data_IF_740300719333
#
_entry.id   IF_740300719333
#
_cell.length_a   1.000
_cell.length_b   1.000
_cell.length_c   1.000
_cell.angle_alpha   90.00
_cell.angle_beta   90.00
_cell.angle_gamma   90.00
#
_symmetry.space_group_name_H-M   'P 1'
#
loop_
_entity.id
_entity.type
_entity.pdbx_description
1 polymer ?
#
# COMPACT_ATOMS: atom_id res chain seq x y z
N UNK A 1 -11.98 -44.74 35.51
CA UNK A 1 -11.75 -43.61 34.82
C UNK A 1 -12.30 -42.31 34.88
N UNK A 2 -12.47 -41.80 35.87
CA UNK A 2 -12.99 -40.36 36.21
C UNK A 2 -12.21 -39.19 37.52
N UNK A 3 -11.10 -39.34 37.63
CA UNK A 3 -10.53 -38.43 38.40
C UNK A 3 -8.99 -38.19 38.12
N UNK A 4 -9.34 -38.26 36.92
CA UNK A 4 -7.58 -37.64 36.13
C UNK A 4 -8.11 -36.29 35.12
N UNK A 5 -9.31 -35.70 35.19
CA UNK A 5 -9.50 -34.09 35.09
C UNK A 5 -8.85 -33.41 35.24
N UNK A 6 -9.37 -33.42 36.54
CA UNK A 6 -9.07 -32.07 37.95
C UNK A 6 -7.71 -32.13 38.05
N UNK A 7 -6.51 -32.37 37.42
CA UNK A 7 -4.96 -32.25 37.91
C UNK A 7 -4.80 -31.31 36.21
N UNK A 8 -5.20 -31.23 35.06
CA UNK A 8 -4.78 -30.54 34.34
C UNK A 8 -5.70 -28.78 34.16
N UNK A 9 -6.30 -28.62 34.99
CA UNK A 9 -7.02 -27.48 35.33
C UNK A 9 -5.99 -26.27 35.88
N UNK A 10 -4.82 -26.65 37.02
CA UNK A 10 -4.01 -26.17 37.93
C UNK A 10 -2.73 -25.61 37.20
N UNK A 11 -2.33 -25.95 36.37
CA UNK A 11 -0.70 -25.71 35.32
C UNK A 11 -0.42 -24.65 35.03
N UNK A 12 -2.20 -23.86 33.98
CA UNK A 12 -1.78 -22.99 33.08
C UNK A 12 -2.05 -21.61 33.54
N UNK A 13 -2.15 -21.14 35.61
CA UNK A 13 -2.13 -20.50 35.74
C UNK A 13 -0.91 -19.08 36.27
N UNK A 14 0.20 -19.86 35.72
CA UNK A 14 1.53 -19.29 36.35
C UNK A 14 2.74 -18.91 35.19
N UNK A 15 2.07 -17.82 33.58
CA UNK A 15 2.37 -17.13 32.60
C UNK A 15 2.11 -15.40 33.31
N UNK A 16 2.81 -15.20 34.82
CA UNK A 16 2.82 -13.85 35.51
C UNK A 16 3.36 -12.93 34.33
N UNK A 17 3.48 -12.14 34.41
CA UNK A 17 4.04 -10.53 34.11
C UNK A 17 5.61 -10.35 34.51
N UNK A 18 6.75 -10.33 33.61
CA UNK A 18 7.96 -9.55 34.05
C UNK A 18 7.75 -8.38 33.90
N UNK A 19 7.50 -7.36 34.57
CA UNK A 19 8.07 -6.14 34.74
C UNK A 19 9.35 -5.91 35.09
N UNK A 20 10.16 -4.54 33.90
CA UNK A 20 11.39 -4.48 34.72
C UNK A 20 11.53 -2.94 35.02
N UNK A 21 12.15 -2.43 36.16
CA UNK A 21 12.21 -1.29 36.49
C UNK A 21 13.64 -0.74 36.63
N UNK A 22 13.96 0.86 36.35
CA UNK A 22 15.04 1.54 36.76
C UNK A 22 16.44 0.86 35.68
N UNK A 23 16.54 2.52 35.19
CA UNK A 23 16.75 3.91 35.92
C UNK A 23 16.61 4.94 35.52
N UNK A 24 15.92 6.22 36.09
CA UNK A 24 16.04 7.60 35.80
C UNK A 24 17.58 8.18 36.20
N UNK A 25 17.55 9.16 35.27
CA UNK A 25 18.86 10.20 36.14
C UNK A 25 18.47 11.03 35.23
N UNK A 26 18.50 12.40 36.60
CA UNK A 26 18.02 13.96 36.60
C UNK A 26 19.32 14.45 36.83
N UNK A 27 19.24 15.63 36.02
CA UNK A 27 19.74 16.90 36.29
C UNK A 27 19.42 18.12 35.52
N UNK A 28 18.54 19.00 35.62
CA UNK A 28 18.22 20.45 35.94
C UNK A 28 18.37 21.34 34.74
N UNK A 29 17.28 21.56 33.93
CA UNK A 29 17.39 23.45 34.30
C UNK A 29 17.99 24.54 33.79
N UNK A 30 18.38 24.98 32.27
CA UNK A 30 17.05 26.22 32.24
C UNK A 30 17.28 26.94 30.45
N UNK A 31 17.09 27.84 29.78
CA UNK A 31 15.36 28.07 29.62
C UNK A 31 14.80 28.14 28.33
N UNK A 32 13.61 27.67 28.41
CA UNK A 32 12.33 27.87 27.27
C UNK A 32 12.14 28.74 26.11
N UNK A 33 12.33 28.48 25.00
CA UNK A 33 11.84 28.85 23.67
C UNK A 33 10.91 27.89 23.11
N UNK A 34 9.55 27.93 23.47
CA UNK A 34 8.53 27.38 22.58
C UNK A 34 8.44 27.46 21.63
N UNK A 35 9.34 26.63 20.69
CA UNK A 35 8.88 26.21 19.65
C UNK A 35 7.86 25.48 19.55
N UNK A 36 6.61 25.01 19.16
CA UNK A 36 5.73 23.72 18.72
C UNK A 36 6.69 22.94 18.16
N UNK A 37 7.18 22.19 18.52
CA UNK A 37 7.57 21.23 18.11
C UNK A 37 6.48 20.00 17.93
N UNK A 38 5.77 20.07 16.70
CA UNK A 38 5.37 18.61 16.71
C UNK A 38 6.00 17.46 16.26
N UNK A 39 6.02 16.93 17.79
CA UNK A 39 6.53 15.46 17.76
C UNK A 39 5.81 14.80 16.44
N UNK A 40 6.58 14.54 15.53
CA UNK A 40 5.87 13.73 14.22
C UNK A 40 6.18 12.20 14.91
N UNK A 41 5.22 11.57 15.62
CA UNK A 41 4.85 10.06 16.10
C UNK A 41 5.04 9.33 14.74
N UNK A 42 6.29 9.58 14.56
CA UNK A 42 6.90 8.69 13.20
C UNK A 42 7.34 7.18 14.39
N UNK A 43 6.55 6.33 13.83
CA UNK A 43 7.31 4.78 14.09
C UNK A 43 8.54 5.22 12.93
N UNK A 44 9.16 4.43 14.08
CA UNK A 44 10.75 4.48 13.30
C UNK A 44 10.88 3.77 12.39
N UNK A 45 11.62 4.08 11.17
CA UNK A 45 12.03 3.06 9.64
C UNK A 45 10.46 3.31 9.11
N UNK A 46 9.23 4.23 9.00
CA UNK A 46 8.63 3.78 7.78
C UNK A 46 8.72 5.67 7.50
N UNK A 47 8.70 5.33 5.77
CA UNK A 47 9.15 6.74 5.10
C UNK A 47 7.65 6.87 4.42
N UNK A 48 7.77 8.35 4.55
CA UNK A 48 6.10 9.29 3.88
C UNK A 48 5.52 8.56 2.76
N UNK A 49 6.53 8.22 2.09
CA UNK A 49 5.97 7.87 0.66
C UNK A 49 5.35 6.29 1.19
N UNK A 50 6.12 5.49 2.04
CA UNK A 50 5.53 3.79 2.95
C UNK A 50 4.08 4.30 3.25
N UNK A 51 3.60 5.54 3.69
CA UNK A 51 3.03 5.88 4.79
C UNK A 51 1.83 6.09 4.22
N UNK A 52 1.62 6.59 2.51
CA UNK A 52 1.31 6.87 1.79
C UNK A 52 0.66 5.94 0.97
N UNK A 53 1.21 4.88 0.55
CA UNK A 53 0.49 3.36 -0.10
C UNK A 53 0.54 2.88 0.68
N UNK A 54 0.83 2.75 1.93
CA UNK A 54 -0.40 2.01 3.40
C UNK A 54 -1.50 2.31 3.64
N UNK A 55 -1.72 3.42 3.59
CA UNK A 55 -3.10 4.28 3.86
C UNK A 55 -3.74 4.03 2.47
N UNK A 56 -3.27 3.43 1.30
CA UNK A 56 -3.90 3.35 0.13
C UNK A 56 -4.28 1.84 -0.17
N UNK A 57 -3.79 1.27 0.87
CA UNK A 57 -4.27 -0.29 0.99
C UNK A 57 -3.20 -1.37 0.31
N UNK A 58 -1.28 -0.72 0.29
CA UNK A 58 -0.45 -1.54 -0.30
C UNK A 58 -0.56 -2.76 0.84
N UNK A 59 -0.73 -2.85 2.31
CA UNK A 59 -0.85 -3.41 3.21
C UNK A 59 -1.53 -4.67 2.81
N UNK A 60 -2.50 -4.90 2.18
CA UNK A 60 -3.38 -6.07 1.63
C UNK A 60 -3.29 -6.09 0.37
N UNK A 61 -2.01 -5.90 -0.32
CA UNK A 61 -2.62 -6.10 -2.10
C UNK A 61 -2.02 -7.48 -2.05
N UNK A 62 -1.20 -8.63 -1.55
CA UNK A 62 -1.45 -9.55 -1.53
C UNK A 62 -2.69 -10.77 -1.43
N UNK A 63 -3.32 -9.69 -0.85
CA UNK A 63 -5.13 -10.49 -0.83
C UNK A 63 -6.00 -10.01 -2.31
N UNK A 64 -5.31 -9.47 -3.35
CA UNK A 64 -6.56 -9.04 -4.34
C UNK A 64 -6.24 -10.07 -5.50
N UNK A 65 -7.31 -10.69 -5.55
CA UNK A 65 -7.29 -11.67 -6.37
C UNK A 65 -7.95 -10.73 -8.05
N UNK A 66 -8.89 -9.59 -8.28
CA UNK A 66 -9.17 -9.00 -9.21
C UNK A 66 -9.27 -7.96 -8.91
N UNK A 67 -9.02 -7.11 -10.04
CA UNK A 67 -9.44 -5.52 -10.07
C UNK A 67 -9.91 -5.18 -11.08
N UNK A 68 -11.37 -4.41 -11.14
CA UNK A 68 -11.94 -4.32 -12.64
C UNK A 68 -11.81 -2.47 -12.56
N UNK A 69 -11.41 -1.37 -13.20
CA UNK A 69 -11.70 -0.19 -13.52
C UNK A 69 -11.26 0.18 -14.71
N UNK A 70 -11.95 1.25 -14.91
CA UNK A 70 -11.98 2.00 -16.42
C UNK A 70 -11.47 3.79 -16.45
N UNK A 71 -10.39 3.39 -17.19
CA UNK A 71 -9.63 5.17 -17.46
C UNK A 71 -10.91 5.67 -18.66
N UNK A 72 -10.84 6.64 -17.89
CA UNK A 72 -11.55 7.74 -18.97
C UNK A 72 -10.85 9.37 -19.27
N UNK A 73 -11.34 10.32 -20.08
CA UNK A 73 -10.14 11.20 -20.30
C UNK A 73 -11.36 11.82 -21.13
N UNK A 74 -11.29 13.08 -20.97
CA UNK A 74 -12.63 14.32 -21.65
C UNK A 74 -11.48 15.42 -22.14
N UNK A 75 -11.58 15.76 -23.19
CA UNK A 75 -10.79 16.72 -23.89
C UNK A 75 -11.40 17.73 -25.18
N UNK A 76 -12.26 18.46 -24.30
CA UNK A 76 -13.50 19.31 -24.86
C UNK A 76 -14.55 18.39 -24.91
N UNK A 77 -15.57 18.27 -26.20
CA UNK A 77 -16.54 17.33 -26.27
C UNK A 77 -15.81 15.99 -26.89
N UNK A 78 -14.65 15.55 -26.63
CA UNK A 78 -14.00 14.73 -27.09
C UNK A 78 -14.31 13.81 -25.56
N UNK A 79 -14.88 12.65 -25.39
CA UNK A 79 -15.02 11.55 -24.39
C UNK A 79 -13.97 10.45 -25.06
N UNK A 80 -12.85 10.04 -24.40
CA UNK A 80 -12.38 8.37 -24.48
C UNK A 80 -12.53 7.36 -22.86
N UNK A 81 -12.85 6.47 -23.07
CA UNK A 81 -12.78 5.47 -21.89
C UNK A 81 -12.15 4.00 -22.38
N UNK A 82 -11.74 3.13 -21.75
CA UNK A 82 -11.36 1.92 -21.76
C UNK A 82 -11.85 1.17 -20.71
N UNK A 83 -11.84 -0.16 -20.28
CA UNK A 83 -11.73 -0.79 -19.17
C UNK A 83 -10.92 -2.08 -19.23
N UNK A 84 -10.92 -2.27 -18.11
CA UNK A 84 -9.92 -3.62 -17.82
C UNK A 84 -10.53 -4.71 -16.14
N UNK A 85 -10.21 -5.80 -16.74
CA UNK A 85 -10.50 -7.07 -15.53
C UNK A 85 -8.97 -7.06 -15.64
N UNK A 86 -8.23 -7.03 -14.49
CA UNK A 86 -7.09 -7.56 -14.21
C UNK A 86 -7.18 -8.41 -13.10
N UNK A 87 -6.40 -9.49 -13.06
CA UNK A 87 -6.14 -10.77 -11.94
C UNK A 87 -4.63 -10.89 -11.68
N UNK A 88 -4.09 -9.99 -10.95
CA UNK A 88 -2.67 -9.54 -10.68
C UNK A 88 -2.04 -11.16 -9.82
N UNK A 89 -2.42 -11.98 -9.31
CA UNK A 89 -1.64 -13.38 -9.27
C UNK A 89 -1.49 -14.35 -10.59
N UNK A 90 -2.07 -14.01 -11.76
CA UNK A 90 -2.63 -15.16 -12.58
C UNK A 90 -1.41 -14.02 -13.89
N UNK A 91 -2.03 -13.34 -13.54
CA UNK A 91 -1.32 -12.22 -14.88
C UNK A 91 -2.25 -11.95 -15.45
N UNK A 92 -3.61 -12.30 -15.97
CA UNK A 92 -4.89 -12.45 -16.79
C UNK A 92 -5.24 -11.04 -16.52
N UNK A 93 -5.63 -10.36 -18.18
CA UNK A 93 -5.72 -9.29 -18.30
C UNK A 93 -7.25 -9.34 -19.44
N UNK A 94 -8.33 -8.94 -19.35
CA UNK A 94 -9.72 -8.21 -20.46
C UNK A 94 -9.75 -7.03 -19.93
N UNK A 95 -9.32 -6.17 -21.75
CA UNK A 95 -8.76 -5.71 -22.36
C UNK A 95 -10.57 -4.97 -22.78
N UNK A 96 -11.43 -4.01 -22.41
CA UNK A 96 -12.39 -3.51 -23.37
C UNK A 96 -12.60 -2.11 -23.67
N UNK A 97 -13.08 -1.73 -24.80
CA UNK A 97 -13.06 -0.80 -25.27
C UNK A 97 -14.54 -0.13 -25.96
N UNK A 98 -15.01 0.59 -26.60
CA UNK A 98 -16.40 0.69 -27.14
C UNK A 98 -16.37 -0.33 -28.46
N UNK A 99 -15.06 -1.03 -29.25
CA UNK A 99 -15.19 -1.58 -30.54
C UNK A 99 -14.29 -2.70 -30.26
N UNK A 100 -13.57 -3.00 -29.26
CA UNK A 100 -12.83 -4.30 -28.88
C UNK A 100 -13.10 -5.17 -27.71
N UNK A 101 -12.80 -6.06 -27.89
CA UNK A 101 -12.40 -6.94 -26.34
C UNK A 101 -10.87 -7.62 -26.24
N UNK A 102 -10.03 -7.66 -26.30
CA UNK A 102 -9.00 -8.04 -25.97
C UNK A 102 -8.83 -8.70 -24.62
N UNK A 103 -8.06 -10.56 -24.53
CA UNK A 103 -7.94 -11.37 -23.76
C UNK A 103 -5.80 -11.56 -23.68
N UNK A 104 -5.74 -11.73 -22.87
CA UNK A 104 -4.15 -11.40 -22.71
C UNK A 104 -3.59 -12.04 -21.19
N UNK A 105 -2.52 -12.95 -21.10
CA UNK A 105 -1.95 -13.29 -20.28
C UNK A 105 -0.32 -12.32 -20.18
N UNK A 106 -0.10 -11.82 -19.04
CA UNK A 106 1.13 -10.86 -19.10
C UNK A 106 2.42 -11.59 -19.03
N UNK A 107 2.09 -12.65 -18.46
CA UNK A 107 3.35 -13.88 -18.43
C UNK A 107 3.64 -14.64 -19.77
N UNK A 108 2.97 -14.82 -20.60
CA UNK A 108 2.60 -15.54 -21.79
C UNK A 108 3.33 -14.71 -23.39
N UNK A 109 3.99 -15.19 -24.39
CA UNK A 109 3.65 -14.73 -25.38
C UNK A 109 2.92 -14.00 -25.77
N UNK A 110 2.80 -12.87 -26.36
CA UNK A 110 1.74 -12.10 -26.61
C UNK A 110 1.86 -11.35 -28.05
N UNK A 111 0.52 -11.86 -28.94
CA UNK A 111 0.53 -11.08 -30.60
C UNK A 111 0.30 -9.63 -30.91
N UNK A 112 0.49 -8.88 -31.40
CA UNK A 112 0.57 -7.72 -31.77
C UNK A 112 -0.72 -6.83 -31.29
N UNK A 113 -1.93 -7.46 -31.25
CA UNK A 113 -3.17 -6.40 -30.29
C UNK A 113 -3.12 -6.82 -29.28
N UNK A 114 -2.80 -8.21 -28.44
CA UNK A 114 -2.09 -8.43 -27.19
C UNK A 114 -1.38 -7.38 -26.54
N UNK A 115 0.04 -6.69 -27.01
CA UNK A 115 0.61 -6.07 -27.03
C UNK A 115 0.64 -4.32 -26.42
N UNK A 116 -0.85 -4.05 -28.08
CA UNK A 116 -1.06 -2.93 -27.95
C UNK A 116 -1.96 -2.60 -27.02
N UNK A 117 -3.08 -3.60 -26.05
CA UNK A 117 -3.32 -3.23 -25.21
C UNK A 117 -2.95 -3.70 -24.20
N UNK A 118 -1.77 -4.13 -23.82
CA UNK A 118 -0.95 -4.40 -22.58
C UNK A 118 0.00 -2.87 -22.07
N UNK A 119 -0.17 -1.89 -23.53
CA UNK A 119 0.79 -1.02 -23.42
C UNK A 119 -0.29 0.29 -22.56
N UNK A 120 -1.64 -0.47 -23.48
CA UNK A 120 -2.51 0.65 -22.55
C UNK A 120 -2.74 0.16 -21.22
N UNK A 121 -3.04 -0.69 -20.89
CA UNK A 121 -3.04 -1.46 -19.39
C UNK A 121 -1.82 -0.63 -18.55
N UNK A 122 -0.81 -0.61 -18.95
CA UNK A 122 0.56 -0.23 -18.40
C UNK A 122 0.21 1.11 -17.77
N UNK A 123 -0.01 2.13 -19.09
CA UNK A 123 -0.47 3.30 -18.36
C UNK A 123 -1.58 3.42 -17.89
N UNK A 124 -2.50 2.98 -17.88
CA UNK A 124 -3.83 3.25 -17.10
C UNK A 124 -3.48 2.63 -15.80
N UNK A 125 -3.04 1.18 -15.54
CA UNK A 125 -3.02 1.08 -14.22
C UNK A 125 -1.94 1.71 -13.54
N UNK A 126 -0.98 2.62 -14.11
CA UNK A 126 0.05 3.42 -13.36
C UNK A 126 -0.84 4.61 -12.23
N UNK A 127 -1.75 5.13 -13.81
CA UNK A 127 -2.46 6.09 -12.93
C UNK A 127 -3.48 5.60 -11.70
N UNK A 128 -4.13 4.51 -11.68
CA UNK A 128 -4.59 3.91 -10.54
C UNK A 128 -4.09 3.74 -9.51
N UNK A 129 -3.09 2.96 -9.66
CA UNK A 129 -2.17 2.62 -8.70
C UNK A 129 -0.73 3.56 -8.04
N UNK A 130 -0.76 5.03 -8.70
CA UNK A 130 0.19 5.94 -8.27
C UNK A 130 1.13 5.91 -6.93
N UNK A 131 -0.28 5.84 -5.70
CA UNK A 131 0.31 5.51 -4.30
C UNK A 131 1.61 4.64 -4.47
N UNK A 132 1.25 3.35 -4.61
CA UNK A 132 1.76 2.15 -4.78
C UNK A 132 3.26 2.41 -5.59
N UNK A 133 2.83 3.00 -6.43
CA UNK A 133 4.32 3.43 -7.15
C UNK A 133 5.38 4.13 -6.32
N UNK A 134 4.95 5.20 -5.30
CA UNK A 134 5.79 5.40 -4.47
C UNK A 134 7.04 4.66 -4.38
N UNK A 135 6.52 3.56 -3.56
CA UNK A 135 7.19 2.09 -2.97
C UNK A 135 7.70 1.31 -3.87
N UNK A 136 7.05 1.18 -5.29
CA UNK A 136 7.23 -0.58 -5.95
C UNK A 136 8.59 0.10 -6.80
N UNK A 137 8.38 1.30 -7.21
CA UNK A 137 9.59 2.14 -8.45
C UNK A 137 10.68 2.12 -8.20
N UNK A 138 11.81 1.63 -8.64
CA UNK A 138 12.65 1.98 -8.51
C UNK A 138 13.15 3.15 -8.97
N UNK A 139 15.26 3.57 -8.29
CA UNK A 139 16.04 4.71 -9.51
C UNK A 139 14.93 6.08 -8.85
N UNK A 140 14.27 6.51 -7.76
CA UNK A 140 14.06 7.42 -7.46
C UNK A 140 14.45 8.04 -6.34
N UNK A 141 14.64 9.48 -6.16
CA UNK A 141 15.29 9.81 -5.20
C UNK A 141 13.67 10.91 -4.82
N UNK A 142 13.07 10.59 -3.04
CA UNK A 142 11.77 11.49 -2.97
C UNK A 142 12.62 12.42 -1.72
N UNK A 143 12.25 13.84 -2.03
CA UNK A 143 12.08 14.45 -1.10
C UNK A 143 11.35 15.39 -0.51
N UNK A 144 11.37 15.97 0.75
CA UNK A 144 10.21 16.09 1.90
C UNK A 144 10.44 17.90 2.35
N UNK A 145 9.55 18.87 1.59
CA UNK A 145 9.32 20.25 2.60
C UNK A 145 8.52 19.91 3.57
N UNK A 146 9.19 20.28 5.05
CA UNK A 146 8.03 20.49 6.13
C UNK A 146 7.53 22.59 5.74
N UNK A 147 6.43 22.38 6.58
CA UNK A 147 5.53 23.57 6.98
C UNK A 147 5.45 24.68 5.28
N UNK A 148 5.32 24.10 4.44
CA UNK A 148 5.43 24.68 3.58
C UNK A 148 3.52 25.22 3.60
N UNK A 149 3.46 26.04 2.62
CA UNK A 149 1.73 26.64 2.69
C UNK A 149 1.48 26.08 1.24
N UNK A 150 0.33 25.45 1.26
CA UNK A 150 -0.46 25.01 0.58
C UNK A 150 -0.55 26.02 -0.14
N UNK A 151 -0.81 25.32 -1.82
CA UNK A 151 -1.64 26.03 -3.00
C UNK A 151 -2.38 27.24 -2.93
#
# INVERSE_FOLDING_TARGET
>A
MKNSIVFILIVLALFSCKDVQNESKDNSNKPEQQALTMEQDSIPGITTAKLIAYENGLKAWDEVSEINFTFNVDRGDRHFERSFIWRPKSGDVVYMSSNDTVVFNRNLEMDSLQIRADKAFINDKYWLLAPFHLVWDHGKTLSEKANQIAP
#
